data_IF_889873964065
#
_entry.id   IF_889873964065
#
_cell.length_a   1.000
_cell.length_b   1.000
_cell.length_c   1.000
_cell.angle_alpha   90.00
_cell.angle_beta   90.00
_cell.angle_gamma   90.00
#
_symmetry.space_group_name_H-M   'P 1'
#
loop_
_entity.id
_entity.type
_entity.pdbx_description
1 polymer ?
#
# COMPACT_ATOMS: atom_id res chain seq x y z
N UNK A 1 -50.33 -12.03 13.51
CA UNK A 1 -49.69 -12.04 12.56
C UNK A 1 -49.27 -11.16 12.32
N UNK A 2 -48.69 -10.32 12.85
CA UNK A 2 -47.88 -8.78 12.22
C UNK A 2 -46.11 -9.43 12.80
N UNK A 3 -46.18 -10.02 13.85
CA UNK A 3 -44.84 -10.16 14.28
C UNK A 3 -43.63 -11.10 14.19
N UNK A 4 -44.12 -12.00 12.77
CA UNK A 4 -43.08 -13.02 12.26
C UNK A 4 -42.59 -11.94 11.23
N UNK A 5 -43.80 -10.92 10.39
CA UNK A 5 -42.99 -10.41 9.18
C UNK A 5 -41.84 -8.75 9.57
N UNK A 6 -41.93 -9.20 10.77
CA UNK A 6 -40.71 -7.93 11.55
C UNK A 6 -39.56 -8.64 11.96
N UNK A 7 -39.39 -9.92 11.85
CA UNK A 7 -38.39 -10.80 12.40
C UNK A 7 -37.96 -11.14 10.98
N UNK A 8 -38.18 -11.23 10.16
CA UNK A 8 -37.17 -11.14 8.36
C UNK A 8 -36.54 -9.77 8.16
N UNK A 9 -37.11 -8.70 8.49
CA UNK A 9 -36.39 -7.59 7.87
C UNK A 9 -35.04 -7.72 8.73
N UNK A 10 -35.03 -7.69 9.87
CA UNK A 10 -33.59 -8.02 10.39
C UNK A 10 -32.48 -8.84 9.70
N UNK A 11 -32.73 -10.00 9.56
CA UNK A 11 -31.84 -10.87 8.79
C UNK A 11 -31.59 -10.22 7.32
N UNK A 12 -32.58 -9.35 6.92
CA UNK A 12 -31.80 -8.37 5.34
C UNK A 12 -31.04 -7.14 5.72
N UNK A 13 -31.36 -6.35 6.73
CA UNK A 13 -30.30 -5.25 7.53
C UNK A 13 -29.13 -6.13 7.96
N UNK A 14 -28.99 -6.75 8.72
CA UNK A 14 -27.40 -7.68 9.53
C UNK A 14 -26.42 -8.20 7.83
N UNK A 15 -27.09 -8.33 7.25
CA UNK A 15 -26.03 -8.66 5.95
C UNK A 15 -25.32 -7.19 5.53
N UNK A 16 -26.21 -6.46 5.03
CA UNK A 16 -25.85 -4.83 4.52
C UNK A 16 -24.28 -3.99 5.55
N UNK A 17 -24.11 -4.50 7.13
CA UNK A 17 -23.47 -4.22 8.23
C UNK A 17 -22.34 -4.78 7.78
N UNK A 18 -22.80 -6.18 7.95
CA UNK A 18 -21.70 -6.89 8.30
C UNK A 18 -20.64 -7.77 7.30
N UNK A 19 -21.25 -7.45 6.11
CA UNK A 19 -20.22 -7.42 4.50
C UNK A 19 -19.91 -6.48 4.41
N UNK A 20 -20.30 -5.03 4.88
CA UNK A 20 -18.66 -3.78 4.63
C UNK A 20 -17.62 -3.91 5.20
N UNK A 21 -17.42 -4.67 6.30
CA UNK A 21 -16.32 -4.81 7.21
C UNK A 21 -15.05 -5.96 6.30
N UNK A 22 -16.03 -7.09 6.03
CA UNK A 22 -14.85 -7.77 4.62
C UNK A 22 -14.44 -7.12 3.22
N UNK A 23 -14.84 -6.54 2.87
CA UNK A 23 -14.54 -5.35 1.80
C UNK A 23 -13.74 -4.23 2.29
N UNK A 24 -13.91 -4.06 3.21
CA UNK A 24 -12.45 -2.75 4.19
C UNK A 24 -11.48 -3.35 4.62
N UNK A 25 -11.81 -4.02 4.73
CA UNK A 25 -10.65 -5.13 5.84
C UNK A 25 -9.49 -5.66 4.66
N UNK A 26 -10.47 -6.27 3.46
CA UNK A 26 -9.49 -6.33 2.35
C UNK A 26 -8.77 -5.36 1.44
N UNK A 27 -9.46 -3.96 1.01
CA UNK A 27 -8.61 -3.00 0.84
C UNK A 27 -7.43 -2.49 2.02
N UNK A 28 -7.60 -2.90 2.57
CA UNK A 28 -6.97 -2.02 3.90
C UNK A 28 -5.61 -3.12 3.61
N UNK A 29 -5.72 -4.19 3.45
CA UNK A 29 -4.45 -5.31 3.42
C UNK A 29 -3.82 -4.69 2.26
N UNK A 30 -4.47 -4.79 0.70
CA UNK A 30 -4.00 -4.06 -0.31
C UNK A 30 -3.29 -3.04 -0.27
N UNK A 31 -4.05 -2.00 0.36
CA UNK A 31 -3.24 -0.88 0.83
C UNK A 31 -1.89 -0.91 0.98
N UNK A 32 -1.76 -1.65 2.55
CA UNK A 32 -0.49 -1.92 3.00
C UNK A 32 0.46 -2.46 2.01
N UNK A 33 -0.17 -3.24 1.25
CA UNK A 33 0.86 -4.07 0.67
C UNK A 33 1.89 -3.53 -0.53
N UNK A 34 0.59 -2.02 -0.98
CA UNK A 34 1.04 -1.47 -2.29
C UNK A 34 1.95 -0.78 -1.85
N UNK A 35 1.84 0.37 -0.52
CA UNK A 35 2.46 1.06 -0.11
C UNK A 35 3.94 0.23 0.27
N UNK A 36 3.98 -0.98 0.85
CA UNK A 36 4.86 -1.96 1.33
C UNK A 36 5.87 -2.09 -0.20
N UNK A 37 5.34 -2.08 -1.12
CA UNK A 37 6.05 -2.58 -2.59
C UNK A 37 7.17 -1.36 -3.06
N UNK A 38 6.15 -0.33 -3.32
CA UNK A 38 6.94 1.04 -3.45
C UNK A 38 7.71 1.78 -2.33
N UNK A 39 7.70 1.46 -1.49
CA UNK A 39 8.78 1.70 -0.56
C UNK A 39 9.76 0.71 -0.73
N UNK A 40 9.78 -0.50 -1.04
CA UNK A 40 11.07 -1.50 -1.65
C UNK A 40 11.51 -1.27 -2.75
N UNK A 41 10.88 -0.95 -4.03
CA UNK A 41 11.31 -0.59 -4.91
C UNK A 41 12.21 1.18 -5.15
N UNK A 42 11.46 2.05 -3.94
CA UNK A 42 12.20 2.82 -3.80
C UNK A 42 13.70 2.88 -3.46
N UNK A 43 13.89 2.29 -2.38
CA UNK A 43 14.92 1.85 -1.35
C UNK A 43 16.17 1.03 -2.61
N UNK A 44 15.55 -0.18 -3.34
CA UNK A 44 16.48 -0.38 -4.33
C UNK A 44 16.97 0.39 -5.16
N UNK A 45 16.16 1.05 -5.64
CA UNK A 45 16.27 2.41 -6.86
C UNK A 45 17.67 3.47 -6.33
N UNK A 46 17.19 3.90 -5.00
CA UNK A 46 18.21 4.05 -4.26
C UNK A 46 19.53 3.81 -4.04
N UNK A 47 19.60 2.63 -4.04
CA UNK A 47 20.57 1.92 -3.60
C UNK A 47 21.41 1.37 -4.88
N UNK A 48 20.51 1.60 -5.79
CA UNK A 48 21.57 1.55 -7.28
C UNK A 48 22.12 2.45 -7.48
N UNK A 49 21.51 3.91 -7.42
CA UNK A 49 22.01 5.37 -7.93
C UNK A 49 23.15 5.55 -7.00
N UNK A 50 22.95 5.01 -5.70
CA UNK A 50 24.42 5.21 -4.60
C UNK A 50 25.32 4.52 -4.98
N UNK A 51 25.04 3.43 -5.43
CA UNK A 51 26.34 2.44 -5.89
C UNK A 51 26.95 3.08 -7.36
N UNK A 52 26.13 3.05 -7.98
CA UNK A 52 26.60 4.27 -9.29
C UNK A 52 27.86 5.37 -9.27
N UNK A 53 27.04 6.12 -8.36
CA UNK A 53 27.36 7.31 -7.61
C UNK A 53 29.01 7.58 -7.01
N UNK A 54 29.08 6.01 -5.98
CA UNK A 54 30.56 5.55 -5.90
C UNK A 54 31.53 5.35 -6.69
N UNK A 55 31.17 4.03 -7.71
CA UNK A 55 31.45 3.85 -8.87
C UNK A 55 31.97 4.84 -10.02
N UNK A 56 31.38 6.07 -9.73
CA UNK A 56 31.65 7.42 -10.29
C UNK A 56 32.88 8.33 -10.09
N UNK A 57 32.65 8.56 -8.81
CA UNK A 57 33.57 9.07 -7.51
C UNK A 57 34.78 8.25 -8.02
N UNK A 58 35.05 7.13 -7.36
CA UNK A 58 36.03 6.18 -7.66
C UNK A 58 36.89 6.24 -8.89
N UNK A 59 35.67 6.07 -10.07
CA UNK A 59 36.84 5.92 -11.50
C UNK A 59 37.08 7.96 -11.74
N UNK A 60 37.19 8.55 -11.08
CA UNK A 60 37.48 9.82 -11.75
C UNK A 60 36.91 10.32 -12.70
N UNK A 61 35.44 9.97 -13.05
CA UNK A 61 35.09 9.97 -14.77
C UNK A 61 33.78 10.89 -14.60
N UNK A 62 33.64 11.33 -13.24
CA UNK A 62 32.58 12.62 -12.84
C UNK A 62 32.01 12.72 -11.65
N UNK A 63 31.29 13.86 -11.07
CA UNK A 63 31.46 14.07 -9.87
C UNK A 63 29.54 13.91 -9.61
N UNK A 64 29.00 12.98 -8.72
CA UNK A 64 27.54 12.86 -8.18
C UNK A 64 27.45 13.79 -7.47
N UNK A 65 26.60 14.89 -7.90
CA UNK A 65 25.88 15.66 -6.67
C UNK A 65 24.40 15.33 -6.17
N UNK A 66 24.75 15.20 -4.94
CA UNK A 66 23.86 14.28 -3.73
C UNK A 66 22.32 15.46 -4.11
N UNK A 67 22.01 15.68 -4.84
CA UNK A 67 20.98 16.10 -5.33
C UNK A 67 19.53 15.30 -4.54
N UNK A 68 19.20 15.86 -3.01
CA UNK A 68 18.21 15.11 -2.57
C UNK A 68 16.80 15.39 -3.94
N UNK A 69 16.68 13.87 -4.05
CA UNK A 69 15.39 14.08 -4.61
C UNK A 69 14.52 14.17 -4.09
N UNK A 70 13.11 15.57 -4.10
CA UNK A 70 12.21 15.61 -3.60
C UNK A 70 10.97 14.16 -3.25
#
# INVERSE_FOLDING_TARGET
MKKLMTMTRQFRDDENGAAMVEYSILIGIIAVASIGFIIGIGGWVTGRFSGLCAALEAGTVGACATGAGS
#
